data_IF_887729844461
#
_entry.id   IF_887729844461
#
_cell.length_a   1.000
_cell.length_b   1.000
_cell.length_c   1.000
_cell.angle_alpha   90.00
_cell.angle_beta   90.00
_cell.angle_gamma   90.00
#
_symmetry.space_group_name_H-M   'P 1'
#
loop_
_entity.id
_entity.type
_entity.pdbx_description
1 polymer ?
#
# COMPACT_ATOMS: atom_id res chain seq x y z
N UNK A 1 5.98 -13.18 11.10
CA UNK A 1 6.66 -14.40 10.72
C UNK A 1 7.40 -13.83 9.32
N UNK A 2 8.70 -13.97 9.37
CA UNK A 2 9.59 -13.79 7.93
C UNK A 2 9.48 -14.91 7.14
N UNK A 3 8.98 -14.18 5.75
CA UNK A 3 9.57 -15.22 4.49
C UNK A 3 11.49 -15.46 4.40
N UNK A 4 11.29 -16.90 4.27
CA UNK A 4 13.43 -17.08 3.74
C UNK A 4 12.74 -18.13 3.19
N UNK A 5 11.42 -18.45 2.04
CA UNK A 5 11.65 -19.76 1.35
C UNK A 5 10.18 -19.72 0.32
N UNK A 6 10.25 -19.60 -1.05
CA UNK A 6 9.74 -20.04 -2.02
C UNK A 6 7.87 -19.15 -2.29
N UNK A 7 8.05 -18.30 -3.41
CA UNK A 7 6.72 -17.90 -3.85
C UNK A 7 5.61 -19.07 -3.11
N UNK A 8 5.32 -20.00 -3.26
CA UNK A 8 4.33 -20.48 -3.39
C UNK A 8 3.27 -20.61 -2.70
N UNK A 9 3.99 -20.06 -1.35
CA UNK A 9 3.33 -20.22 0.04
C UNK A 9 2.27 -18.88 0.51
N UNK A 10 2.24 -18.11 -0.50
CA UNK A 10 1.38 -16.52 -0.04
C UNK A 10 0.14 -16.86 -0.46
N UNK A 11 -0.37 -17.89 -1.16
CA UNK A 11 -2.11 -17.84 -1.52
C UNK A 11 -2.48 -18.57 -0.09
N UNK A 12 -3.16 -17.77 0.23
CA UNK A 12 -3.81 -18.63 0.90
C UNK A 12 -5.04 -19.52 0.31
N UNK A 13 -4.48 -20.74 0.45
CA UNK A 13 -5.36 -21.77 -0.68
C UNK A 13 -6.95 -21.86 -0.11
N UNK A 14 -6.80 -21.82 1.36
CA UNK A 14 -8.09 -21.94 1.97
C UNK A 14 -9.32 -20.82 2.02
N UNK A 15 -8.86 -19.37 1.38
CA UNK A 15 -9.78 -18.62 1.25
C UNK A 15 -9.18 -17.66 -0.27
N UNK A 16 -9.42 -18.04 -1.48
CA UNK A 16 -9.26 -17.62 -2.90
C UNK A 16 -9.93 -16.69 -2.78
N UNK A 17 -10.35 -15.50 -2.14
CA UNK A 17 -11.05 -14.47 -2.19
C UNK A 17 -10.47 -13.49 -1.99
N UNK A 18 -9.91 -13.68 -1.16
CA UNK A 18 -9.24 -12.66 -0.24
C UNK A 18 -8.01 -12.35 -0.65
N UNK A 19 -7.94 -10.80 -1.16
CA UNK A 19 -7.12 -10.07 -1.76
C UNK A 19 -5.42 -9.67 -1.00
N UNK A 20 -4.51 -10.24 -1.00
CA UNK A 20 -3.27 -9.56 -0.22
C UNK A 20 -2.70 -8.46 -1.14
N UNK A 21 -1.98 -7.59 -0.79
CA UNK A 21 -1.78 -5.92 -0.95
C UNK A 21 0.24 -6.10 -0.48
N UNK A 22 0.58 -6.01 -1.73
CA UNK A 22 1.85 -5.72 -1.75
C UNK A 22 2.26 -4.42 -2.25
N UNK A 23 2.67 -3.33 -1.35
CA UNK A 23 3.01 -2.19 -2.10
C UNK A 23 4.16 -1.79 -2.34
N UNK A 24 4.52 -1.53 -3.59
CA UNK A 24 6.12 -1.23 -4.12
C UNK A 24 6.62 0.06 -3.84
N UNK A 25 7.74 0.00 -4.34
CA UNK A 25 8.11 1.30 -4.20
C UNK A 25 8.38 1.41 -5.45
N UNK A 26 7.99 2.74 -5.89
CA UNK A 26 7.95 3.16 -7.24
C UNK A 26 9.18 3.22 -8.15
N UNK A 27 10.33 4.09 -7.32
CA UNK A 27 11.62 4.37 -7.98
C UNK A 27 12.17 3.13 -8.14
N UNK A 28 11.96 1.91 -7.68
CA UNK A 28 12.77 0.57 -7.87
C UNK A 28 12.64 0.79 -9.59
N UNK A 29 14.05 -0.23 -9.97
CA UNK A 29 14.12 0.14 -11.33
C UNK A 29 13.14 -1.88 -11.63
N UNK A 30 12.88 -1.78 -12.86
CA UNK A 30 12.05 -2.75 -13.64
C UNK A 30 11.79 -3.94 -13.49
N UNK A 31 13.50 -4.79 -13.10
CA UNK A 31 13.90 -5.86 -12.86
C UNK A 31 13.86 -5.62 -11.41
N UNK A 32 14.53 -5.25 -10.42
CA UNK A 32 13.87 -5.23 -9.05
C UNK A 32 12.70 -5.68 -8.48
N UNK A 33 11.50 -4.66 -9.79
CA UNK A 33 10.23 -4.65 -9.04
C UNK A 33 9.43 -6.00 -9.45
N UNK A 34 9.81 -6.28 -10.52
CA UNK A 34 9.68 -7.77 -11.44
C UNK A 34 10.10 -9.13 -9.97
N UNK A 35 11.09 -8.76 -9.95
CA UNK A 35 11.62 -9.76 -8.92
C UNK A 35 10.86 -10.03 -7.11
N UNK A 36 10.64 -8.70 -6.99
CA UNK A 36 9.82 -8.67 -5.48
C UNK A 36 8.93 -9.26 -6.10
N UNK A 37 7.49 -8.81 -7.47
CA UNK A 37 6.80 -9.01 -7.64
C UNK A 37 5.99 -11.09 -7.72
N UNK A 38 7.46 -11.32 -8.40
CA UNK A 38 7.77 -12.75 -8.56
C UNK A 38 7.76 -13.63 -6.66
N UNK A 39 8.84 -12.28 -6.06
CA UNK A 39 8.56 -13.15 -5.00
C UNK A 39 7.76 -12.93 -4.34
N UNK A 40 6.28 -12.11 -3.87
CA UNK A 40 5.36 -11.77 -3.66
C UNK A 40 3.87 -12.65 -4.10
N UNK A 41 4.28 -13.50 -5.11
CA UNK A 41 3.43 -14.10 -5.66
C UNK A 41 2.60 -12.97 -6.12
N UNK A 42 2.86 -11.97 -6.68
CA UNK A 42 1.79 -10.47 -7.45
C UNK A 42 1.29 -11.57 -9.21
N UNK A 43 -0.08 -11.70 -8.55
CA UNK A 43 -1.27 -11.38 -9.76
C UNK A 43 -1.59 -10.77 -10.68
N UNK A 44 -2.16 -9.19 -9.95
CA UNK A 44 -2.41 -8.50 -10.57
C UNK A 44 -1.56 -6.94 -10.29
N UNK A 45 -1.59 -5.83 -11.03
CA UNK A 45 -0.49 -4.68 -10.75
C UNK A 45 -1.23 -3.98 -10.93
N UNK A 46 -1.53 -3.09 -10.24
CA UNK A 46 -1.59 -1.48 -10.15
C UNK A 46 -0.49 -0.60 -10.63
N UNK A 47 -0.51 0.16 -11.61
CA UNK A 47 0.94 0.82 -12.07
C UNK A 47 0.52 1.99 -12.84
N UNK A 48 1.21 3.01 -13.05
CA UNK A 48 1.01 4.11 -14.18
C UNK A 48 1.69 3.78 -15.21
N UNK A 49 1.08 4.42 -16.40
CA UNK A 49 1.04 3.94 -17.78
C UNK A 49 2.11 4.06 -18.70
N UNK A 50 3.10 4.68 -18.19
CA UNK A 50 4.53 5.12 -18.27
C UNK A 50 5.23 3.45 -18.52
N UNK A 51 4.94 2.81 -17.12
CA UNK A 51 5.38 1.47 -17.02
C UNK A 51 4.86 0.47 -16.92
N UNK A 52 3.61 0.44 -17.37
CA UNK A 52 2.97 -0.76 -17.36
C UNK A 52 3.01 -1.44 -18.20
N UNK A 53 3.48 -1.68 -19.58
CA UNK A 53 4.09 -2.21 -20.80
C UNK A 53 5.40 -2.49 -20.50
N UNK A 54 6.29 -1.87 -19.44
CA UNK A 54 7.81 -2.36 -19.49
C UNK A 54 7.45 -3.10 -18.21
N UNK A 55 6.73 -3.68 -17.03
CA UNK A 55 6.91 -5.06 -15.84
C UNK A 55 6.00 -5.94 -16.55
N UNK A 56 6.85 -7.18 -16.40
CA UNK A 56 6.24 -8.30 -17.03
C UNK A 56 6.47 -9.65 -15.85
N UNK A 57 5.57 -10.85 -15.40
CA UNK A 57 6.10 -11.48 -14.81
C UNK A 57 5.23 -12.47 -14.71
N UNK A 58 5.76 -14.30 -14.86
CA UNK A 58 5.10 -15.14 -15.94
C UNK A 58 3.73 -15.67 -14.24
N UNK A 59 3.70 -14.94 -13.74
CA UNK A 59 2.76 -14.60 -12.48
C UNK A 59 1.90 -13.79 -12.87
N UNK A 60 1.63 -13.17 -13.40
CA UNK A 60 1.10 -11.58 -13.77
C UNK A 60 -0.01 -11.75 -14.39
N UNK A 61 -1.40 -11.92 -13.92
CA UNK A 61 -2.73 -12.40 -14.93
C UNK A 61 -3.27 -10.94 -15.43
N UNK A 62 -3.34 -9.85 -14.74
CA UNK A 62 -3.79 -8.56 -14.98
C UNK A 62 -3.06 -7.67 -14.99
N UNK A 63 -3.26 -6.10 -15.62
CA UNK A 63 -2.52 -5.46 -15.21
C UNK A 63 -3.16 -4.29 -15.53
N UNK A 64 -3.59 -3.09 -14.37
CA UNK A 64 -4.43 -2.11 -14.89
C UNK A 64 -3.69 -0.66 -14.52
N UNK A 65 -3.95 0.42 -15.47
CA UNK A 65 -3.23 1.29 -15.44
C UNK A 65 -4.16 2.73 -14.22
N UNK A 66 -3.31 3.24 -13.21
CA UNK A 66 -3.65 3.90 -12.83
C UNK A 66 -4.31 5.82 -13.22
N UNK A 67 -4.05 5.77 -15.07
CA UNK A 67 -4.23 6.85 -15.64
C UNK A 67 -5.18 6.58 -16.61
N UNK A 68 -5.99 7.34 -17.20
CA UNK A 68 -7.29 7.35 -17.73
C UNK A 68 -6.78 6.90 -19.23
N UNK A 69 -5.46 7.44 -19.62
CA UNK A 69 -5.89 7.40 -21.39
C UNK A 69 -4.11 6.18 -21.78
N UNK A 70 -4.79 4.98 -20.57
CA UNK A 70 -3.45 4.23 -20.90
C UNK A 70 -4.44 3.39 -22.55
N UNK A 71 -3.74 3.00 -23.73
CA UNK A 71 -4.18 2.00 -24.76
C UNK A 71 -3.49 1.06 -23.96
N UNK A 72 -4.97 -0.27 -24.61
CA UNK A 72 -4.41 -1.86 -24.26
C UNK A 72 -4.60 -2.14 -22.88
N UNK A 73 -5.16 -1.03 -21.67
CA UNK A 73 -4.94 -1.31 -20.29
C UNK A 73 -6.32 -0.78 -19.29
N UNK A 74 -7.34 -1.40 -18.93
CA UNK A 74 -8.08 -0.64 -18.30
C UNK A 74 -7.60 0.27 -16.92
N UNK A 75 -8.52 1.49 -17.14
CA UNK A 75 -8.48 2.22 -16.36
C UNK A 75 -9.02 2.06 -14.50
N UNK A 76 -8.56 2.42 -14.02
CA UNK A 76 -9.06 1.89 -12.59
C UNK A 76 -10.16 2.24 -12.09
N UNK A 77 -10.24 3.37 -12.37
CA UNK A 77 -11.87 4.27 -12.37
C UNK A 77 -13.24 3.43 -13.23
N UNK A 78 -12.57 3.25 -14.09
CA UNK A 78 -13.75 2.32 -14.86
C UNK A 78 -13.54 0.53 -14.95
N UNK A 79 -13.38 0.25 -13.69
CA UNK A 79 -13.45 -1.22 -13.19
C UNK A 79 -15.20 -1.10 -12.45
N UNK A 80 -15.83 -2.00 -12.94
CA UNK A 80 -17.04 -2.02 -12.87
C UNK A 80 -17.13 -3.06 -11.43
N UNK A 81 -17.97 -2.77 -10.40
CA UNK A 81 -17.98 -3.90 -9.65
C UNK A 81 -19.16 -4.80 -9.73
N UNK A 82 -19.39 -6.24 -9.52
CA UNK A 82 -20.72 -6.61 -9.24
C UNK A 82 -20.69 -7.06 -7.94
N UNK A 83 -22.60 -7.16 -7.90
CA UNK A 83 -22.78 -7.92 -7.15
C UNK A 83 -21.92 -9.48 -6.22
N UNK A 84 -21.15 -8.98 -5.63
CA UNK A 84 -20.70 -10.02 -5.25
C UNK A 84 -20.40 -10.36 -3.27
N UNK A 85 -20.72 -11.34 -2.94
CA UNK A 85 -20.73 -11.69 -1.43
C UNK A 85 -19.22 -11.17 -0.79
N UNK A 86 -18.61 -10.46 -0.46
CA UNK A 86 -17.23 -10.43 0.68
C UNK A 86 -16.86 -11.26 1.08
N UNK A 87 -15.66 -11.66 0.75
CA UNK A 87 -15.00 -13.09 1.63
C UNK A 87 -14.77 -12.52 3.12
N UNK A 88 -15.45 -13.44 3.71
CA UNK A 88 -14.82 -13.52 5.30
C UNK A 88 -13.42 -13.55 5.58
N UNK A 89 -12.75 -12.48 5.53
CA UNK A 89 -11.45 -12.71 6.22
C UNK A 89 -11.71 -13.12 7.37
N UNK A 90 -10.58 -13.81 7.81
CA UNK A 90 -10.16 -14.25 9.36
C UNK A 90 -8.91 -13.22 10.08
N UNK A 91 -8.99 -12.77 11.28
CA UNK A 91 -8.27 -11.64 11.97
C UNK A 91 -6.71 -12.65 11.51
N UNK A 92 -5.97 -13.27 11.44
CA UNK A 92 -4.96 -14.06 11.25
C UNK A 92 -4.37 -13.54 9.96
N UNK A 93 -5.49 -13.80 8.87
CA UNK A 93 -5.11 -13.96 7.53
C UNK A 93 -4.19 -13.12 7.02
N UNK A 94 -3.28 -13.31 6.34
CA UNK A 94 -2.32 -12.19 5.66
C UNK A 94 -3.34 -11.09 5.03
N UNK A 95 -3.08 -9.76 5.38
CA UNK A 95 -3.48 -8.59 4.88
C UNK A 95 -2.52 -8.16 3.89
N UNK A 96 -1.65 -7.85 4.19
CA UNK A 96 -0.45 -7.26 3.25
C UNK A 96 0.98 -7.68 3.43
N UNK A 97 1.71 -8.00 1.98
CA UNK A 97 3.21 -8.09 2.34
C UNK A 97 3.97 -6.93 2.31
N UNK A 98 4.86 -6.37 3.59
CA UNK A 98 5.98 -5.13 3.15
C UNK A 98 7.35 -5.68 2.98
N UNK A 99 7.75 -5.12 2.03
CA UNK A 99 9.45 -5.51 1.65
C UNK A 99 10.22 -4.84 2.45
N UNK A 100 11.37 -5.43 2.94
CA UNK A 100 12.34 -4.61 3.47
C UNK A 100 13.67 -4.82 2.92
N UNK A 101 14.11 -3.49 2.98
CA UNK A 101 16.02 -4.22 2.57
C UNK A 101 16.64 -5.00 3.68
N UNK A 102 16.89 -6.19 3.80
CA UNK A 102 17.41 -7.02 4.31
C UNK A 102 18.99 -6.78 4.55
N UNK A 103 19.25 -6.74 5.82
CA UNK A 103 20.50 -6.48 6.19
C UNK A 103 21.91 -7.69 5.20
N UNK A 104 21.45 -8.39 4.46
CA UNK A 104 21.96 -9.26 3.96
C UNK A 104 21.78 -9.57 2.31
N UNK A 105 21.56 -8.21 1.89
CA UNK A 105 21.00 -7.79 0.46
C UNK A 105 20.01 -8.23 -0.26
N UNK A 106 19.62 -9.40 0.65
CA UNK A 106 18.27 -10.32 -0.09
C UNK A 106 16.80 -9.46 0.95
N UNK A 107 15.68 -9.22 -0.26
CA UNK A 107 14.93 -8.53 0.29
C UNK A 107 14.14 -9.71 0.91
N UNK A 108 13.55 -9.19 2.58
CA UNK A 108 12.62 -9.66 2.93
C UNK A 108 11.13 -9.98 3.22
N UNK A 109 10.18 -10.42 3.01
CA UNK A 109 8.87 -9.77 2.91
C UNK A 109 7.99 -10.07 4.15
N UNK A 110 7.56 -8.89 4.95
CA UNK A 110 7.34 -9.20 5.93
C UNK A 110 5.54 -8.87 6.17
N UNK A 111 5.10 -10.20 6.25
CA UNK A 111 3.79 -10.59 6.39
C UNK A 111 2.79 -9.97 7.19
N UNK A 112 2.09 -9.17 7.20
CA UNK A 112 1.08 -8.24 8.26
C UNK A 112 -0.52 -9.32 7.93
N UNK A 113 -0.72 -9.49 9.13
CA UNK A 113 -2.32 -10.06 9.01
C UNK A 113 -3.07 -8.67 9.32
N UNK A 114 -4.78 -8.91 9.20
CA UNK A 114 -5.41 -7.98 9.41
C UNK A 114 -5.77 -7.76 11.17
N UNK A 115 -5.32 -8.62 11.81
CA UNK A 115 -5.17 -8.32 13.23
C UNK A 115 -3.71 -7.23 13.66
N UNK A 116 -2.84 -7.78 12.58
CA UNK A 116 -1.40 -6.57 12.95
C UNK A 116 -2.20 -5.31 12.83
N UNK A 117 -2.76 -5.30 11.51
CA UNK A 117 -3.22 -3.62 10.63
C UNK A 117 -4.17 -2.94 12.05
N UNK A 118 -5.39 -3.80 12.08
CA UNK A 118 -6.51 -3.40 13.31
C UNK A 118 -5.79 -2.85 14.51
N UNK A 119 -4.83 -3.78 15.37
CA UNK A 119 -4.29 -3.35 16.61
C UNK A 119 -3.39 -2.31 16.45
N UNK A 120 -2.53 -1.91 15.67
CA UNK A 120 -1.50 -0.54 15.22
C UNK A 120 -2.34 0.32 15.27
N UNK A 121 -3.86 0.33 14.41
CA UNK A 121 -4.65 1.59 14.27
C UNK A 121 -5.10 1.94 15.88
N UNK A 122 -5.51 0.29 16.54
CA UNK A 122 -6.37 0.79 17.73
C UNK A 122 -5.32 1.58 18.78
N UNK A 123 -3.81 1.31 18.51
CA UNK A 123 -3.10 1.28 19.47
C UNK A 123 -2.70 2.99 19.36
N UNK A 124 -2.56 3.67 17.76
CA UNK A 124 -2.38 4.75 17.45
C UNK A 124 -3.75 5.79 18.00
N UNK A 125 -4.62 5.36 17.74
CA UNK A 125 -6.28 6.17 18.56
C UNK A 125 -6.27 5.81 19.85
N UNK A 126 -5.80 5.26 20.17
CA UNK A 126 -5.85 5.53 22.13
C UNK A 126 -4.56 6.56 22.46
N UNK A 127 -3.76 6.75 21.64
CA UNK A 127 -2.82 7.71 22.04
C UNK A 127 -3.05 9.17 21.64
N UNK A 128 -3.40 9.32 20.17
CA UNK A 128 -3.34 10.66 19.43
C UNK A 128 -4.39 11.24 19.95
N UNK A 129 -5.80 10.39 19.75
CA UNK A 129 -7.22 10.72 19.73
C UNK A 129 -7.77 11.84 18.81
N UNK A 130 -7.25 10.85 17.70
CA UNK A 130 -7.84 11.62 16.41
C UNK A 130 -9.36 11.18 16.23
N UNK A 131 -9.67 12.53 15.75
CA UNK A 131 -11.57 12.39 15.16
C UNK A 131 -11.72 12.62 13.45
N UNK A 132 -12.68 13.07 13.61
CA UNK A 132 -13.25 12.92 12.16
C UNK A 132 -12.38 14.57 11.54
N UNK A 133 -12.54 15.21 12.29
CA UNK A 133 -12.19 16.72 11.57
C UNK A 133 -10.94 17.02 11.43
N UNK A 134 -9.95 15.66 11.94
CA UNK A 134 -8.41 16.08 11.53
C UNK A 134 -8.16 15.98 10.29
N UNK A 135 -7.02 16.63 9.91
CA UNK A 135 -6.66 16.20 8.62
C UNK A 135 -4.90 15.71 8.59
N UNK A 136 -5.34 15.04 8.41
CA UNK A 136 -3.55 14.57 8.08
C UNK A 136 -2.78 14.99 6.98
N UNK A 137 -1.48 15.05 6.91
CA UNK A 137 -0.70 15.17 5.75
C UNK A 137 0.50 14.04 4.95
N UNK A 138 0.38 13.29 4.49
CA UNK A 138 0.81 12.03 3.83
C UNK A 138 1.92 12.96 3.16
N UNK A 139 3.63 13.21 3.58
CA UNK A 139 4.55 13.49 2.55
C UNK A 139 5.57 12.27 2.44
N UNK A 140 5.54 11.11 3.45
CA UNK A 140 6.38 9.84 3.65
C UNK A 140 5.40 8.97 2.69
N UNK A 141 6.60 8.48 1.76
CA UNK A 141 5.97 7.55 1.21
C UNK A 141 4.86 6.67 1.62
N UNK A 142 4.43 5.90 1.15
CA UNK A 142 2.67 5.36 1.75
C UNK A 142 3.30 4.12 1.47
N UNK A 143 3.93 3.47 1.15
CA UNK A 143 4.60 1.86 0.89
C UNK A 143 5.29 1.72 2.07
N UNK A 144 5.87 2.28 3.14
CA UNK A 144 6.68 2.10 4.56
C UNK A 144 5.29 1.93 5.36
N UNK A 145 5.69 0.82 6.27
CA UNK A 145 4.32 0.33 7.23
C UNK A 145 3.97 1.79 8.11
N UNK A 146 5.21 2.75 8.64
CA UNK A 146 4.85 4.01 9.41
C UNK A 146 3.61 4.68 8.91
N UNK A 147 3.64 5.19 7.59
CA UNK A 147 2.87 6.50 6.94
C UNK A 147 1.65 5.44 6.63
N UNK A 148 1.70 4.38 5.69
CA UNK A 148 0.34 3.13 5.86
C UNK A 148 -0.33 3.48 6.70
N UNK A 149 0.01 2.90 8.22
CA UNK A 149 -0.41 2.85 9.67
C UNK A 149 -0.83 4.13 9.70
N UNK A 150 0.00 5.04 10.16
CA UNK A 150 -0.28 5.83 11.13
C UNK A 150 -0.51 7.45 9.92
N UNK A 151 -0.64 7.27 9.33
CA UNK A 151 -1.53 7.84 8.14
C UNK A 151 -2.48 8.04 7.52
N UNK A 152 -2.95 6.76 6.44
CA UNK A 152 -3.60 6.29 5.66
C UNK A 152 -4.85 5.47 6.35
N UNK A 153 -4.04 4.60 7.49
CA UNK A 153 -5.16 3.69 7.68
C UNK A 153 -5.75 4.34 9.09
N UNK A 154 -4.95 4.77 9.75
CA UNK A 154 -5.81 6.12 10.89
C UNK A 154 -6.83 7.13 9.97
N UNK A 155 -6.38 7.51 8.98
CA UNK A 155 -7.64 8.30 8.45
C UNK A 155 -8.73 7.54 8.31
N UNK A 156 -8.57 6.57 7.52
CA UNK A 156 -9.78 5.51 7.48
C UNK A 156 -10.81 5.39 8.84
N UNK A 157 -9.31 4.14 9.78
CA UNK A 157 -10.21 4.36 10.91
C UNK A 157 -11.41 5.21 11.09
N UNK A 158 -10.80 6.70 11.47
CA UNK A 158 -11.24 7.26 12.61
C UNK A 158 -11.93 8.48 11.78
N UNK A 159 -12.39 8.62 10.53
CA UNK A 159 -13.23 9.00 9.52
C UNK A 159 -12.69 10.65 9.19
N UNK A 160 -11.08 10.88 9.44
CA UNK A 160 -10.72 11.54 8.86
C UNK A 160 -10.30 11.97 7.53
N UNK A 161 -9.83 13.19 7.24
CA UNK A 161 -9.14 13.22 5.57
C UNK A 161 -7.63 12.99 5.75
N UNK A 162 -7.06 13.21 4.47
CA UNK A 162 -5.65 12.87 3.95
C UNK A 162 -5.53 14.03 3.08
N UNK A 163 -4.62 14.58 3.62
CA UNK A 163 -3.73 15.48 2.02
C UNK A 163 -2.59 14.74 1.63
N UNK A 164 -2.46 14.00 0.62
CA UNK A 164 -1.28 13.68 -0.21
C UNK A 164 -0.29 14.41 -0.83
N UNK A 165 1.35 14.79 -0.48
CA UNK A 165 2.25 15.76 -0.57
C UNK A 165 2.95 15.17 -1.68
N UNK A 166 2.66 16.47 -2.62
CA UNK A 166 3.43 15.95 -4.40
C UNK A 166 4.67 15.92 -3.68
N UNK A 167 5.44 16.81 -3.26
CA UNK A 167 7.17 16.93 -3.67
C UNK A 167 8.11 17.27 -2.01
N UNK A 168 9.01 16.63 -2.09
CA UNK A 168 9.49 17.20 -0.75
C UNK A 168 10.61 18.35 -0.95
N UNK A 169 9.54 19.73 -1.06
CA UNK A 169 10.12 20.68 -1.15
C UNK A 169 9.42 22.06 -0.40
N UNK A 170 10.53 22.22 0.77
CA UNK A 170 9.79 23.18 1.83
C UNK A 170 8.88 24.58 1.83
N UNK A 171 8.63 24.98 0.41
CA UNK A 171 7.66 26.12 0.31
C UNK A 171 6.71 25.44 -0.24
N UNK A 172 6.64 24.19 -0.91
CA UNK A 172 5.54 23.64 -1.11
C UNK A 172 4.51 22.91 -0.05
N UNK A 173 5.45 22.54 0.61
CA UNK A 173 4.61 21.53 1.63
C UNK A 173 3.91 22.79 2.89
N UNK A 174 4.80 23.49 2.93
CA UNK A 174 3.75 25.15 3.97
C UNK A 174 3.20 25.14 3.40
N UNK A 175 2.67 25.17 1.95
CA UNK A 175 1.58 25.74 1.10
C UNK A 175 0.61 24.58 1.20
N UNK A 176 1.16 23.46 1.11
CA UNK A 176 -0.27 22.57 1.07
C UNK A 176 -0.65 22.03 2.37
N UNK A 177 0.35 22.73 3.62
CA UNK A 177 -0.18 22.48 5.04
C UNK A 177 -1.46 23.46 5.17
N UNK A 178 -1.24 24.73 4.56
CA UNK A 178 -2.22 25.73 4.74
C UNK A 178 -3.34 25.71 3.84
N UNK A 179 -3.36 25.40 2.95
CA UNK A 179 -4.43 24.87 1.66
C UNK A 179 -4.94 23.71 2.28
N UNK A 180 -4.64 22.57 2.57
CA UNK A 180 -5.23 21.67 3.10
C UNK A 180 -5.81 21.54 4.68
N UNK A 181 -5.58 22.73 5.46
CA UNK A 181 -5.80 23.14 7.01
C UNK A 181 -5.63 21.95 7.37
N UNK A 182 -3.93 21.04 7.57
CA UNK A 182 -3.86 20.20 7.99
C UNK A 182 -3.72 20.51 9.42
N UNK A 183 -4.05 19.73 10.28
CA UNK A 183 -3.71 19.23 12.04
C UNK A 183 -3.08 18.25 12.12
N UNK A 184 -2.55 17.41 11.99
CA UNK A 184 -1.68 16.21 12.02
C UNK A 184 -0.61 16.24 10.63
N UNK A 185 0.59 16.54 11.30
CA UNK A 185 1.86 16.20 10.61
C UNK A 185 2.67 15.34 11.42
N UNK A 186 2.83 13.72 10.50
CA UNK A 186 3.56 12.88 11.17
C UNK A 186 5.07 13.07 10.74
N UNK A 187 6.59 13.02 10.67
CA UNK A 187 8.09 13.50 10.26
C UNK A 187 8.52 12.00 11.44
N UNK A 188 9.59 12.28 10.38
CA UNK A 188 11.08 11.53 10.85
C UNK A 188 11.89 12.38 11.54
N UNK A 189 12.72 12.38 12.44
CA UNK A 189 13.64 13.32 12.52
C UNK A 189 14.49 12.67 11.79
N UNK A 190 15.37 13.87 11.31
CA UNK A 190 16.76 13.27 10.70
C UNK A 190 17.74 13.10 10.81
#
# INVERSE_FOLDING_TARGET
KTLAETPTKFRDTNNPRTAIVVPLVYSLKDAEMEHLMEFGGVTRLFIDAERIDKINTPLLKEKISLEENCKDHKYVLDLKGGKCELPKAKCEDTAAILFTSGTTGTPKGVMLSHINLISDCYVAQSNLKVVPEDVFYAILPIHHAYTMLAVFFETWCTGASCVFGKKLVVTQILRELKEGKVTMFLAVPM
#
